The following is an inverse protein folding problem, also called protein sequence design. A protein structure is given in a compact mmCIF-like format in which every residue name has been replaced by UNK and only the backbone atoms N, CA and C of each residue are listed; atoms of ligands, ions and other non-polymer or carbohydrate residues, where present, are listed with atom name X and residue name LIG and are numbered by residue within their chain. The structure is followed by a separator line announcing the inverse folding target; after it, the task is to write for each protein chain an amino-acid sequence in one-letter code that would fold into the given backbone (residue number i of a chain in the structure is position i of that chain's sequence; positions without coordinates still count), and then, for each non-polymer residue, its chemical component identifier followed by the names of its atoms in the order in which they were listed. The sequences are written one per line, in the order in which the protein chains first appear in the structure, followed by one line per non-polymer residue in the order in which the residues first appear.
data_IF_063744603374
#
_entry.id   IF_063744603374
#
_cell.length_a   1.000
_cell.length_b   1.000
_cell.length_c   1.000
_cell.angle_alpha   90.00
_cell.angle_beta   90.00
_cell.angle_gamma   90.00
#
_symmetry.space_group_name_H-M   'P 1'
#
loop_
_entity.id
_entity.type
_entity.pdbx_description
1 polymer ?
#
# COMPACT_ATOMS: atom_id res chain seq x y z
N UNK A 1 39.72 13.76 -18.40
CA UNK A 1 38.32 14.45 -18.01
C UNK A 1 37.33 14.17 -19.87
N UNK A 2 36.05 13.83 -19.04
CA UNK A 2 35.25 13.38 -20.21
C UNK A 2 35.12 14.19 -21.20
N UNK A 3 35.34 14.87 -22.27
CA UNK A 3 35.63 15.23 -23.14
C UNK A 3 36.80 14.38 -23.88
N UNK A 4 38.34 14.31 -23.23
CA UNK A 4 38.71 13.16 -23.54
C UNK A 4 38.50 11.76 -23.92
N UNK A 5 37.71 11.21 -23.30
CA UNK A 5 37.12 9.93 -23.42
C UNK A 5 35.53 10.34 -24.21
N UNK A 6 35.06 11.12 -24.80
CA UNK A 6 34.19 11.13 -25.37
C UNK A 6 32.98 10.65 -24.54
N UNK A 7 32.78 11.07 -23.43
CA UNK A 7 31.48 9.96 -22.94
C UNK A 7 30.90 11.19 -21.70
N UNK A 8 29.32 11.56 -21.36
CA UNK A 8 29.21 12.19 -20.35
C UNK A 8 29.27 11.64 -19.01
N UNK A 9 28.99 12.01 -17.56
CA UNK A 9 28.37 10.90 -16.75
C UNK A 9 26.90 11.29 -16.35
N UNK A 10 26.10 10.53 -16.32
CA UNK A 10 25.16 10.55 -15.13
C UNK A 10 24.78 10.65 -14.00
N UNK A 11 23.81 10.67 -13.33
CA UNK A 11 23.28 10.54 -11.96
C UNK A 11 22.22 10.67 -11.71
N UNK A 12 21.63 9.29 -11.44
CA UNK A 12 19.99 9.14 -11.02
C UNK A 12 19.99 9.95 -9.70
N UNK A 13 18.68 10.33 -9.62
CA UNK A 13 18.30 11.29 -8.64
C UNK A 13 17.64 10.36 -7.51
N UNK A 14 16.95 9.34 -7.80
CA UNK A 14 16.17 8.35 -7.05
C UNK A 14 17.25 7.11 -5.89
N UNK A 15 18.44 7.02 -6.68
CA UNK A 15 19.04 6.12 -5.86
C UNK A 15 20.66 6.78 -6.12
N UNK A 16 20.69 7.75 -6.33
CA UNK A 16 22.53 8.61 -6.32
C UNK A 16 23.22 7.94 -7.45
N UNK A 17 22.92 6.67 -7.71
CA UNK A 17 23.82 5.95 -8.86
C UNK A 17 24.60 6.51 -10.02
N UNK A 18 25.80 6.17 -10.01
CA UNK A 18 26.38 7.11 -11.58
C UNK A 18 26.53 6.47 -12.57
N UNK A 19 26.95 6.64 -13.69
CA UNK A 19 27.13 5.52 -14.81
C UNK A 19 27.66 6.76 -16.15
N UNK A 20 28.76 6.62 -17.06
CA UNK A 20 29.34 7.18 -18.09
C UNK A 20 28.23 6.32 -18.74
N UNK A 21 27.94 7.62 -20.11
CA UNK A 21 27.10 7.70 -21.11
C UNK A 21 28.05 8.21 -21.99
N UNK A 22 28.14 7.00 -23.19
CA UNK A 22 28.82 7.64 -24.49
C UNK A 22 28.20 8.84 -25.49
N UNK A 23 29.10 9.78 -25.87
CA UNK A 23 28.76 10.84 -26.56
C UNK A 23 27.85 9.93 -27.54
N UNK A 24 28.19 9.33 -28.41
CA UNK A 24 27.54 8.53 -29.99
C UNK A 24 26.72 8.15 -29.69
N UNK A 25 26.02 7.72 -28.31
CA UNK A 25 24.97 7.51 -28.11
C UNK A 25 23.62 7.69 -27.20
N UNK A 26 24.32 8.84 -26.77
CA UNK A 26 23.69 10.20 -25.84
C UNK A 26 22.04 9.95 -25.49
N UNK A 27 21.81 10.46 -27.14
CA UNK A 27 20.44 10.37 -26.87
C UNK A 27 19.40 9.23 -26.37
N UNK A 28 19.81 8.03 -27.25
CA UNK A 28 19.53 6.74 -27.12
C UNK A 28 19.47 6.10 -25.30
N UNK A 29 21.11 6.65 -25.24
CA UNK A 29 21.38 6.00 -23.68
C UNK A 29 20.64 6.58 -22.39
N UNK A 30 20.43 7.84 -22.67
CA UNK A 30 19.78 9.40 -21.86
C UNK A 30 18.06 8.94 -21.87
N UNK A 31 17.58 8.50 -23.20
CA UNK A 31 16.08 7.63 -23.13
C UNK A 31 16.20 6.51 -22.65
N UNK A 32 16.92 5.67 -22.42
CA UNK A 32 16.81 4.18 -21.83
C UNK A 32 17.02 4.57 -20.35
N UNK A 33 17.56 5.76 -20.19
CA UNK A 33 18.33 5.87 -18.49
C UNK A 33 16.66 5.86 -17.84
N UNK A 34 16.07 6.79 -18.88
CA UNK A 34 14.73 7.67 -18.20
C UNK A 34 13.77 6.34 -17.62
N UNK A 35 13.58 5.79 -18.90
CA UNK A 35 12.47 4.84 -19.21
C UNK A 35 12.80 3.71 -17.51
N UNK A 36 14.29 3.69 -17.40
CA UNK A 36 14.74 2.82 -16.10
C UNK A 36 14.36 3.11 -15.40
N UNK A 37 14.40 4.69 -14.74
CA UNK A 37 14.20 5.09 -13.41
C UNK A 37 12.92 5.23 -13.19
N UNK A 38 11.81 5.48 -14.19
CA UNK A 38 10.70 5.23 -14.39
C UNK A 38 10.18 4.12 -13.94
N UNK A 39 10.48 2.87 -13.99
CA UNK A 39 10.12 1.50 -13.84
C UNK A 39 10.51 1.11 -12.66
N UNK A 40 11.92 1.86 -12.25
CA UNK A 40 12.56 1.07 -10.87
C UNK A 40 11.54 2.12 -9.59
N UNK A 41 11.19 3.11 -9.78
CA UNK A 41 10.54 3.73 -8.98
C UNK A 41 8.92 3.12 -8.99
N UNK A 42 8.46 3.07 -10.01
CA UNK A 42 6.94 2.34 -9.95
C UNK A 42 7.13 1.33 -9.51
N UNK A 43 8.36 0.07 -9.46
CA UNK A 43 8.55 -1.18 -8.68
C UNK A 43 8.56 -0.84 -7.53
N UNK A 44 9.51 0.00 -7.12
CA UNK A 44 9.76 0.03 -5.98
C UNK A 44 8.29 0.52 -4.73
N UNK A 45 8.01 1.54 -5.39
CA UNK A 45 6.82 1.58 -4.80
C UNK A 45 5.40 0.77 -4.41
N UNK A 46 5.13 0.09 -6.06
CA UNK A 46 4.77 -1.11 -5.85
C UNK A 46 4.75 -2.24 -4.69
N UNK A 47 5.91 -2.28 -4.83
CA UNK A 47 6.63 -3.48 -3.68
C UNK A 47 6.27 -3.73 -2.39
N UNK A 48 6.63 -2.03 -2.00
CA UNK A 48 6.22 -1.06 -0.76
C UNK A 48 4.99 -1.21 -0.12
N UNK A 49 3.95 -0.89 -1.62
CA UNK A 49 2.45 -1.03 -1.20
C UNK A 49 1.84 -2.11 -1.22
N UNK A 50 2.52 -3.44 -1.72
CA UNK A 50 2.10 -4.84 -1.95
C UNK A 50 2.32 -5.38 -0.47
N UNK A 51 3.31 -4.93 -0.42
CA UNK A 51 3.80 -5.45 0.91
C UNK A 51 2.88 -5.16 2.54
N UNK A 52 2.25 -3.69 2.19
CA UNK A 52 1.63 -3.00 3.28
C UNK A 52 0.30 -3.52 3.76
N UNK A 53 0.01 -4.31 2.25
CA UNK A 53 -1.87 -4.58 1.94
C UNK A 53 -1.49 -6.16 3.14
N UNK A 54 -2.18 -6.44 4.14
CA UNK A 54 -2.20 -7.75 4.77
C UNK A 54 -3.73 -8.54 4.89
N UNK A 55 -4.04 -9.29 4.75
CA UNK A 55 -5.08 -10.04 4.70
C UNK A 55 -5.38 -10.60 5.62
N UNK A 56 -6.27 -9.72 6.49
CA UNK A 56 -7.01 -10.11 8.05
C UNK A 56 -8.08 -11.15 8.20
N UNK A 57 -8.02 -11.51 8.48
CA UNK A 57 -9.74 -12.54 9.71
C UNK A 57 -10.04 -12.30 10.68
N UNK A 58 -9.53 -12.16 11.80
CA UNK A 58 -9.67 -11.52 13.25
C UNK A 58 -9.90 -10.15 13.23
N UNK A 59 -10.51 -9.80 14.07
CA UNK A 59 -10.46 -8.52 14.69
C UNK A 59 -9.28 -7.68 15.24
N UNK A 60 -8.47 -8.61 15.99
CA UNK A 60 -7.64 -8.32 16.82
C UNK A 60 -6.05 -8.30 15.93
N UNK A 61 -6.15 -8.81 14.66
CA UNK A 61 -5.11 -8.03 13.32
C UNK A 61 -5.47 -6.88 12.98
N UNK A 62 -6.31 -6.43 13.32
CA UNK A 62 -6.80 -5.45 12.00
C UNK A 62 -6.59 -3.82 12.70
N UNK A 63 -5.99 -3.54 14.20
CA UNK A 63 -5.70 -2.02 14.57
C UNK A 63 -4.21 -2.38 14.46
N UNK A 64 -3.62 -3.12 14.88
CA UNK A 64 -2.22 -3.74 14.85
C UNK A 64 -1.57 -3.74 13.48
N UNK A 65 -2.20 -4.04 12.48
CA UNK A 65 -1.96 -3.66 10.89
C UNK A 65 -1.78 -2.36 10.38
N UNK A 66 -2.86 -1.66 11.12
CA UNK A 66 -2.97 -0.22 10.58
C UNK A 66 -2.48 0.74 11.20
N UNK A 67 -1.74 0.34 12.60
CA UNK A 67 -0.59 1.14 13.53
C UNK A 67 0.34 1.01 12.48
N UNK A 68 0.94 -0.22 11.39
CA UNK A 68 2.15 0.01 10.98
C UNK A 68 1.81 0.57 9.47
N UNK A 69 1.30 1.58 9.60
CA UNK A 69 0.71 2.20 8.02
C UNK A 69 0.54 1.32 7.12
N UNK A 70 -0.10 -0.18 7.44
CA UNK A 70 -0.36 -0.67 6.64
C UNK A 70 -2.15 -0.55 5.81
N UNK A 71 -2.22 -1.60 4.51
CA UNK A 71 -4.20 -1.21 4.52
C UNK A 71 -4.55 -3.08 5.03
N UNK A 72 -5.34 -2.82 5.27
CA UNK A 72 -6.22 -4.46 5.71
C UNK A 72 -7.26 -4.85 4.76
N UNK A 73 -6.67 -6.56 3.78
CA UNK A 73 -7.57 -6.42 2.88
C UNK A 73 -8.71 -7.73 3.82
N UNK A 74 -9.59 -7.59 4.02
CA UNK A 74 -11.15 -7.99 5.12
C UNK A 74 -12.04 -9.01 4.68
N UNK A 75 -12.54 -10.00 4.82
CA UNK A 75 -13.88 -10.40 4.13
C UNK A 75 -14.64 -9.29 5.08
N UNK A 76 -15.93 -8.81 4.29
CA UNK A 76 -16.18 -8.26 4.54
C UNK A 76 -17.88 -8.47 3.61
N UNK A 77 -19.30 -8.15 4.63
CA UNK A 77 -20.90 -8.10 4.32
C UNK A 77 -21.14 -7.28 3.31
N UNK A 78 -20.36 -6.08 2.83
CA UNK A 78 -20.98 -5.16 2.17
C UNK A 78 -21.94 -4.52 2.91
N UNK A 79 -22.41 -4.51 4.27
CA UNK A 79 -23.77 -3.86 5.12
C UNK A 79 -23.02 -2.26 5.80
N UNK A 80 -23.45 -1.04 5.67
CA UNK A 80 -23.04 -0.06 5.93
C UNK A 80 -22.96 -0.23 7.53
N UNK A 81 -23.51 -0.80 8.33
CA UNK A 81 -23.44 -1.04 9.83
C UNK A 81 -22.36 -1.77 9.97
N UNK A 82 -21.50 -2.15 9.40
CA UNK A 82 -20.70 -3.13 9.84
C UNK A 82 -19.37 -2.05 9.32
N UNK A 83 -19.37 -1.46 8.53
CA UNK A 83 -18.17 -0.41 8.01
C UNK A 83 -18.35 0.78 9.44
N UNK A 84 -19.54 1.37 9.64
CA UNK A 84 -19.68 1.77 10.90
C UNK A 84 -18.75 1.67 12.37
N UNK A 85 -19.25 0.24 12.20
CA UNK A 85 -18.69 -0.44 13.26
C UNK A 85 -17.25 -0.35 13.33
N UNK A 86 -16.56 -0.50 11.83
CA UNK A 86 -15.02 -1.13 11.73
C UNK A 86 -14.85 0.06 11.85
N UNK A 87 -15.13 1.73 11.47
CA UNK A 87 -14.55 3.23 11.51
C UNK A 87 -14.57 3.22 12.91
N UNK A 88 -15.48 2.87 14.24
CA UNK A 88 -15.67 3.51 15.41
C UNK A 88 -14.63 2.25 16.55
N UNK A 89 -14.74 1.24 16.06
CA UNK A 89 -13.78 0.49 16.93
C UNK A 89 -12.04 0.65 16.16
N UNK A 90 -11.83 0.98 15.39
CA UNK A 90 -10.56 1.41 14.60
C UNK A 90 -10.44 2.91 15.06
N UNK A 91 -11.24 3.49 15.52
CA UNK A 91 -10.37 4.90 16.03
C UNK A 91 -9.60 4.86 17.42
N UNK A 92 -8.72 5.17 17.33
CA UNK A 92 -7.59 5.55 18.31
C UNK A 92 -7.96 5.98 19.05
N UNK A 93 -8.80 5.60 20.49
CA UNK A 93 -9.04 6.05 21.85
C UNK A 93 -7.51 6.37 22.27
N UNK A 94 -7.04 7.01 22.42
CA UNK A 94 -6.05 7.86 23.41
C UNK A 94 -6.31 7.77 24.75
N UNK A 95 -6.60 6.92 25.45
CA UNK A 95 -5.96 6.74 26.48
C UNK A 95 -4.76 6.35 27.60
N UNK A 96 -3.79 7.15 26.89
CA UNK A 96 -2.68 7.09 27.71
C UNK A 96 -2.19 8.50 27.26
N UNK A 97 -0.92 8.32 28.01
CA UNK A 97 0.27 9.56 27.84
C UNK A 97 1.53 9.23 26.52
N UNK A 98 1.06 8.25 25.89
CA UNK A 98 1.68 8.24 24.71
C UNK A 98 1.70 9.35 23.61
N UNK A 99 2.58 9.44 23.41
CA UNK A 99 3.20 10.62 22.05
C UNK A 99 2.24 10.50 21.10
N UNK A 100 1.47 11.33 20.72
CA UNK A 100 0.66 11.20 19.71
C UNK A 100 1.18 11.88 18.28
N UNK A 101 1.74 11.00 17.12
CA UNK A 101 2.61 11.84 15.90
C UNK A 101 1.39 12.47 15.61
N UNK A 102 1.49 13.91 15.29
CA UNK A 102 0.48 14.94 14.72
C UNK A 102 0.24 14.81 13.66
N UNK A 103 0.62 13.81 12.58
CA UNK A 103 0.47 13.51 11.25
C UNK A 103 -0.12 11.93 11.22
N UNK A 104 -0.66 11.70 12.28
CA UNK A 104 -1.13 10.53 12.56
C UNK A 104 -2.74 10.89 11.98
N UNK A 105 -3.43 10.32 11.47
CA UNK A 105 -5.27 10.51 11.35
C UNK A 105 -5.66 9.93 12.50
N UNK A 106 -6.38 10.89 13.71
CA UNK A 106 -7.18 10.74 14.21
C UNK A 106 -8.30 9.84 14.04
N UNK A 107 -8.85 9.43 12.76
CA UNK A 107 -9.66 8.66 12.07
C UNK A 107 -9.95 7.44 12.24
N UNK A 108 -10.93 6.58 12.50
CA UNK A 108 -11.20 5.29 12.19
C UNK A 108 -11.01 5.14 10.60
N UNK A 109 -10.81 3.07 10.27
CA UNK A 109 -10.16 2.74 8.89
C UNK A 109 -11.99 3.40 8.16
N UNK A 110 -11.41 3.49 7.21
CA UNK A 110 -12.88 3.18 6.29
C UNK A 110 -12.39 2.56 4.81
N UNK A 111 -13.54 2.04 4.87
CA UNK A 111 -13.70 1.16 2.95
C UNK A 111 -12.92 2.38 2.38
N UNK A 112 -12.04 1.48 1.74
CA UNK A 112 -11.52 1.97 0.12
C UNK A 112 -11.62 1.86 -0.92
N UNK A 113 -12.00 1.07 -1.19
CA UNK A 113 -12.08 -0.10 -2.54
C UNK A 113 -12.70 -1.78 -1.99
N UNK A 114 -13.91 -2.46 -2.91
CA UNK A 114 -13.30 -3.68 -2.83
C UNK A 114 -12.76 -3.83 -4.42
N UNK A 115 -11.53 -4.46 -4.40
CA UNK A 115 -10.93 -5.08 -4.95
C UNK A 115 -11.40 -5.66 -5.85
N UNK A 116 -11.33 -5.21 -8.06
CA UNK A 116 -12.23 -6.33 -8.94
C UNK A 116 -11.19 -7.19 -9.05
N UNK A 117 -9.63 -7.42 -8.42
CA UNK A 117 -9.00 -8.66 -8.83
C UNK A 117 -9.35 -9.01 -7.16
N UNK A 118 -10.50 -10.08 -6.89
CA UNK A 118 -10.80 -10.53 -5.95
C UNK A 118 -9.90 -12.02 -5.32
N UNK A 119 -9.65 -12.24 -4.15
CA UNK A 119 -8.38 -13.44 -3.78
C UNK A 119 -9.08 -14.93 -4.73
N UNK A 120 -7.80 -15.28 -5.41
CA UNK A 120 -8.79 -16.34 -5.51
C UNK A 120 -7.84 -18.17 -5.19
N UNK A 121 -7.10 -17.52 -4.23
CA UNK A 121 -6.40 -18.65 -3.49
C UNK A 121 -7.44 -18.98 -2.36
N UNK A 122 -7.97 -18.35 -2.02
CA UNK A 122 -8.69 -17.80 -0.92
C UNK A 122 -10.32 -17.23 -0.87
N UNK A 123 -11.20 -17.58 -2.21
CA UNK A 123 -12.81 -17.27 -2.81
C UNK A 123 -13.51 -17.12 -1.27
N UNK A 124 -14.31 -15.94 -1.15
CA UNK A 124 -15.80 -16.15 -0.53
C UNK A 124 -16.01 -17.15 -0.34
N UNK A 125 -16.49 -18.03 0.35
CA UNK A 125 -17.63 -19.35 0.43
C UNK A 125 -18.66 -18.76 1.37
N UNK A 126 -20.05 -19.07 1.32
CA UNK A 126 -20.91 -18.54 1.71
C UNK A 126 -20.96 -19.72 2.74
N UNK A 127 -21.21 -19.16 4.29
CA UNK A 127 -21.70 -19.86 5.17
C UNK A 127 -20.11 -20.44 6.00
N UNK A 128 -19.17 -20.36 5.22
CA UNK A 128 -17.51 -20.59 5.27
C UNK A 128 -16.94 -19.00 5.79
N UNK A 129 -16.77 -18.37 5.07
CA UNK A 129 -15.90 -16.92 5.15
C UNK A 129 -16.88 -16.32 5.55
N UNK A 130 -16.15 -15.38 6.83
CA UNK A 130 -17.47 -14.80 8.04
C UNK A 130 -16.30 -13.18 7.81
N UNK A 131 -18.06 -12.35 8.25
CA UNK A 131 -17.38 -10.67 8.07
C UNK A 131 -16.47 -10.85 9.42
N UNK A 132 -15.25 -9.96 9.31
CA UNK A 132 -14.23 -9.39 10.11
C UNK A 132 -15.30 -8.84 11.74
N UNK A 133 -16.05 -8.31 11.07
CA UNK A 133 -16.97 -6.96 11.68
C UNK A 133 -17.64 -7.72 12.49
N UNK A 134 -18.60 -8.71 12.15
CA UNK A 134 -19.99 -8.69 12.67
C UNK A 134 -20.01 -10.64 12.64
N UNK A 135 -19.08 -11.56 11.97
CA UNK A 135 -19.39 -13.02 12.12
C UNK A 135 -20.37 -12.94 10.94
N UNK A 136 -21.15 -12.47 10.29
CA UNK A 136 -22.18 -12.48 9.13
C UNK A 136 -21.36 -13.44 8.05
N UNK A 137 -22.04 -13.90 7.49
CA UNK A 137 -21.48 -14.71 5.76
C UNK A 137 -20.72 -13.21 5.23
N UNK A 138 -19.15 -13.30 4.92
CA UNK A 138 -19.00 -12.30 3.95
C UNK A 138 -19.29 -12.57 2.28
N UNK A 139 -19.64 -11.61 1.61
CA UNK A 139 -19.64 -11.15 0.39
C UNK A 139 -18.89 -10.55 -0.73
N UNK A 140 -17.49 -10.04 -0.10
CA UNK A 140 -16.41 -9.85 -0.93
C UNK A 140 -15.62 -9.14 -0.06
N UNK A 141 -14.18 -9.56 -0.47
CA UNK A 141 -12.96 -9.13 0.28
C UNK A 141 -12.99 -7.33 0.07
N UNK A 142 -12.61 -6.57 1.14
CA UNK A 142 -12.98 -5.16 0.91
C UNK A 142 -11.31 -4.84 1.61
N UNK A 143 -10.81 -3.62 0.98
CA UNK A 143 -9.89 -3.12 1.58
C UNK A 143 -9.71 -1.96 2.15
N UNK A 144 -9.47 -1.98 3.78
CA UNK A 144 -9.66 -0.61 4.93
C UNK A 144 -8.73 -0.17 5.14
N UNK A 145 -8.16 0.89 5.19
CA UNK A 145 -7.05 1.99 5.89
C UNK A 145 -7.51 3.21 6.44
N UNK A 146 -6.66 3.90 6.95
CA UNK A 146 -6.84 5.18 7.05
C UNK A 146 -6.72 5.56 6.51
N UNK A 147 -7.70 6.98 6.25
CA UNK A 147 -7.31 7.87 4.77
C UNK A 147 -7.01 9.47 4.98
N UNK A 148 -6.84 9.94 4.48
CA UNK A 148 -6.89 11.25 4.49
C UNK A 148 -7.86 12.04 4.58
#
# INVERSE_FOLDING_TARGET
MDLATSQTLSVRRDTGAKAPIPMATLAEGVSALLSQIQRDLFEKARVQRDAGVKRVRRWEEFVPQLDRRGFCLIPWCEQERCEDQIKEKSTRVTTGDEPVDDRAPSMGAKSLCIPFDQPKDEPIVPGKTKCVSCGADAVCWALFGRSY
#
